data_IF_504925442715
#
_entry.id   IF_504925442715
#
_cell.length_a   1.000
_cell.length_b   1.000
_cell.length_c   1.000
_cell.angle_alpha   90.00
_cell.angle_beta   90.00
_cell.angle_gamma   90.00
#
_symmetry.space_group_name_H-M   'P 1'
#
loop_
_entity.id
_entity.type
_entity.pdbx_description
1 polymer ?
#
# COMPACT_ATOMS: atom_id res chain seq x y z
N UNK A 1 -1.82 12.67 16.27
CA UNK A 1 -2.75 12.91 15.28
C UNK A 1 -1.82 11.19 14.52
N UNK A 2 -2.60 10.80 14.17
CA UNK A 2 -1.94 9.77 13.44
C UNK A 2 -1.69 9.56 12.30
N UNK A 3 -0.46 9.16 12.34
CA UNK A 3 0.52 9.36 11.08
C UNK A 3 0.40 7.86 10.16
N UNK A 4 -0.58 7.52 10.50
CA UNK A 4 -0.38 5.91 9.65
C UNK A 4 -1.32 5.35 8.64
N UNK A 5 -0.56 4.55 7.65
CA UNK A 5 -1.31 4.47 6.33
C UNK A 5 -2.10 3.03 6.04
N UNK A 6 -2.28 3.25 5.27
CA UNK A 6 -3.21 1.35 5.16
C UNK A 6 -2.48 1.11 4.38
N UNK A 7 -2.27 -0.64 4.41
CA UNK A 7 -1.42 -1.03 3.50
C UNK A 7 -2.80 -1.72 2.13
N UNK A 8 -2.49 -0.98 1.16
CA UNK A 8 -3.46 -1.16 0.25
C UNK A 8 -3.80 -3.21 0.09
N UNK A 9 -2.74 -3.51 -0.04
CA UNK A 9 -2.87 -5.29 -0.02
C UNK A 9 -3.72 -6.30 1.17
N UNK A 10 -2.87 -5.96 2.36
CA UNK A 10 -3.70 -6.25 3.73
C UNK A 10 -4.60 -5.69 5.26
N UNK A 11 -4.39 -4.22 4.21
CA UNK A 11 -5.76 -3.65 4.74
C UNK A 11 -5.02 -3.20 6.05
N UNK A 12 -3.59 -3.13 6.93
CA UNK A 12 -3.26 -3.32 8.06
C UNK A 12 -2.61 -1.49 7.83
N UNK A 13 -2.86 -1.02 9.16
CA UNK A 13 -2.58 0.18 9.70
C UNK A 13 -0.90 0.39 9.80
N UNK A 14 0.20 1.03 9.17
CA UNK A 14 1.28 0.92 9.64
C UNK A 14 1.37 2.27 9.62
N UNK A 15 2.89 2.74 10.04
CA UNK A 15 3.40 3.97 10.16
C UNK A 15 4.12 4.08 8.68
N UNK A 16 4.50 5.18 7.71
CA UNK A 16 5.07 5.03 6.80
C UNK A 16 6.64 4.51 6.95
N UNK A 17 7.35 5.00 7.87
CA UNK A 17 8.43 5.35 8.39
C UNK A 17 8.47 3.52 8.79
N UNK A 18 7.60 2.95 9.08
CA UNK A 18 8.04 1.45 9.56
C UNK A 18 7.74 0.48 7.99
N UNK A 19 7.17 1.32 7.14
CA UNK A 19 6.87 0.51 6.01
C UNK A 19 8.00 -0.91 5.74
N UNK A 20 8.18 -1.96 5.32
CA UNK A 20 9.34 -2.25 4.53
C UNK A 20 9.09 -2.22 2.97
N UNK A 21 7.93 -1.74 2.40
CA UNK A 21 8.32 -0.82 0.71
C UNK A 21 7.48 -0.19 0.89
N UNK A 22 7.55 0.70 -0.31
CA UNK A 22 6.45 2.07 -0.73
C UNK A 22 6.02 2.03 -2.39
N UNK A 23 5.55 2.58 -2.75
CA UNK A 23 5.31 2.29 -4.08
C UNK A 23 4.74 3.23 -4.42
N UNK A 24 4.68 3.72 -5.75
CA UNK A 24 4.19 5.49 -6.09
C UNK A 24 3.23 4.58 -7.21
N UNK A 25 2.15 5.47 -7.41
CA UNK A 25 0.78 4.82 -8.30
C UNK A 25 -0.21 5.70 -8.95
N UNK A 26 -0.35 6.49 -9.93
CA UNK A 26 -1.50 6.63 -10.43
C UNK A 26 -1.20 8.33 -9.64
N UNK A 27 -0.33 8.81 -9.15
CA UNK A 27 0.12 10.03 -8.28
C UNK A 27 -0.27 9.71 -6.92
N UNK A 28 -0.16 8.62 -6.41
CA UNK A 28 -0.62 8.09 -5.26
C UNK A 28 0.83 7.31 -4.27
N UNK A 29 1.07 7.66 -3.03
CA UNK A 29 2.10 6.61 -2.70
C UNK A 29 1.43 5.83 -1.63
N UNK A 30 2.08 4.56 -1.88
CA UNK A 30 1.84 3.36 -1.15
C UNK A 30 2.56 2.96 -0.37
N UNK A 31 2.20 2.41 0.82
CA UNK A 31 3.16 1.61 1.73
C UNK A 31 2.54 0.38 2.31
N UNK A 32 3.72 -0.91 2.52
CA UNK A 32 3.15 -1.88 2.74
C UNK A 32 4.11 -2.56 3.68
N UNK A 33 3.29 -3.11 4.19
CA UNK A 33 3.63 -4.06 5.73
C UNK A 33 5.01 -4.63 5.59
N UNK A 34 4.63 -5.17 4.29
CA UNK A 34 6.20 -6.42 4.14
C UNK A 34 6.12 -6.68 2.67
N UNK A 35 7.50 -7.02 2.03
CA UNK A 35 7.97 -7.36 1.03
C UNK A 35 6.46 -8.11 -0.12
N UNK A 36 5.64 -9.24 1.18
CA UNK A 36 4.99 -10.13 0.20
C UNK A 36 3.61 -8.56 -0.24
N UNK A 37 3.19 -8.26 0.47
CA UNK A 37 1.86 -7.13 -0.08
C UNK A 37 2.98 -6.62 -1.01
N UNK A 38 4.21 -5.69 -1.25
CA UNK A 38 4.59 -5.03 -2.28
C UNK A 38 4.82 -5.74 -3.67
N UNK A 39 4.91 -7.20 -3.04
CA UNK A 39 5.18 -7.99 -4.49
C UNK A 39 3.61 -8.19 -5.12
N UNK A 40 2.72 -8.69 -3.91
CA UNK A 40 1.33 -8.59 -4.82
C UNK A 40 0.90 -7.29 -5.56
N UNK A 41 0.96 -6.13 -4.45
CA UNK A 41 0.59 -5.03 -5.01
C UNK A 41 1.12 -4.71 -6.88
N UNK A 42 2.68 -5.03 -7.02
CA UNK A 42 2.95 -4.82 -8.14
C UNK A 42 2.49 -5.94 -9.50
N UNK A 43 2.30 -7.14 -8.96
CA UNK A 43 1.32 -8.52 -9.99
C UNK A 43 0.13 -7.77 -10.27
N UNK A 44 -0.81 -6.82 -9.50
CA UNK A 44 -1.40 -6.43 -9.30
C UNK A 44 -2.31 -4.93 -9.35
N UNK A 45 -1.31 -3.60 -9.96
CA UNK A 45 -1.56 -2.50 -9.19
C UNK A 45 -2.88 -2.20 -9.29
N UNK A 46 -3.41 -2.51 -10.23
CA UNK A 46 -4.82 -1.96 -10.58
C UNK A 46 -5.78 -1.99 -9.68
N UNK A 47 -5.63 -3.45 -9.22
CA UNK A 47 -6.62 -3.76 -8.25
C UNK A 47 -6.65 -2.95 -6.81
N UNK A 48 -5.52 -3.30 -6.42
CA UNK A 48 -5.11 -2.86 -4.85
C UNK A 48 -4.69 -1.23 -4.79
N UNK A 49 -4.90 -0.39 -6.12
CA UNK A 49 -4.28 0.78 -6.55
C UNK A 49 -5.39 1.88 -6.33
N UNK A 50 -6.66 1.13 -6.42
CA UNK A 50 -7.84 1.75 -6.94
C UNK A 50 -9.13 0.69 -5.85
N UNK A 51 -8.72 1.03 -4.54
CA UNK A 51 -9.77 0.20 -4.13
C UNK A 51 -10.80 0.53 -3.94
N UNK A 52 -11.53 1.77 -4.28
CA UNK A 52 -12.53 2.50 -4.32
C UNK A 52 -13.68 2.13 -5.40
N UNK A 53 -13.08 1.27 -6.75
CA UNK A 53 -13.41 0.78 -8.32
C UNK A 53 -14.38 -0.10 -7.77
N UNK A 54 -15.59 -0.09 -8.28
CA UNK A 54 -16.12 -1.63 -8.12
C UNK A 54 -16.09 -1.80 -9.71
#
# INVERSE_FOLDING_TARGET
MADTVTDPVCGMQIRPQDAAASEEHDGRTFYFCSEACHQAFLKDPHRYGHPDVD
#
